data_IF_531587317914
#
_entry.id   IF_531587317914
#
_cell.length_a   1.000
_cell.length_b   1.000
_cell.length_c   1.000
_cell.angle_alpha   90.00
_cell.angle_beta   90.00
_cell.angle_gamma   90.00
#
_symmetry.space_group_name_H-M   'P 1'
#
loop_
_entity.id
_entity.type
_entity.pdbx_description
1 polymer ?
#
# COMPACT_ATOMS: atom_id res chain seq x y z
N UNK A 1 -42.81 -45.41 -6.21
CA UNK A 1 -42.05 -43.88 -6.31
C UNK A 1 -40.72 -44.11 -6.03
N UNK A 2 -40.18 -43.63 -7.09
CA UNK A 2 -38.61 -43.46 -7.71
C UNK A 2 -37.30 -42.72 -6.73
N UNK A 3 -36.72 -43.17 -5.70
CA UNK A 3 -36.24 -42.08 -5.23
C UNK A 3 -35.40 -41.27 -6.30
N UNK A 4 -35.43 -40.30 -6.32
CA UNK A 4 -34.52 -39.05 -6.75
C UNK A 4 -33.36 -39.30 -6.37
N UNK A 5 -32.29 -39.95 -6.92
CA UNK A 5 -30.62 -40.01 -6.47
C UNK A 5 -30.03 -38.87 -7.61
N UNK A 6 -30.12 -37.81 -6.97
CA UNK A 6 -29.44 -36.57 -7.49
C UNK A 6 -27.79 -37.36 -7.80
N UNK A 7 -27.64 -36.63 -8.98
CA UNK A 7 -26.48 -37.45 -9.20
C UNK A 7 -25.24 -37.00 -8.37
N UNK A 8 -24.53 -37.22 -7.65
CA UNK A 8 -23.45 -37.08 -6.75
C UNK A 8 -22.57 -35.34 -7.62
N UNK A 9 -22.14 -35.76 -8.75
CA UNK A 9 -21.75 -34.58 -9.14
C UNK A 9 -22.36 -33.39 -9.00
N UNK A 10 -23.36 -32.94 -8.38
CA UNK A 10 -24.45 -31.70 -8.57
C UNK A 10 -24.01 -31.57 -7.46
N UNK A 11 -23.95 -32.30 -6.50
CA UNK A 11 -23.43 -32.21 -4.93
C UNK A 11 -22.27 -31.48 -5.02
N UNK A 12 -20.91 -31.92 -5.19
CA UNK A 12 -19.62 -31.26 -5.31
C UNK A 12 -19.61 -30.59 -6.19
N UNK A 13 -20.04 -30.06 -7.05
CA UNK A 13 -19.92 -28.50 -8.03
C UNK A 13 -20.67 -27.94 -7.34
N UNK A 14 -21.55 -27.91 -6.35
CA UNK A 14 -22.20 -26.91 -5.93
C UNK A 14 -21.85 -26.98 -4.16
N UNK A 15 -20.91 -27.50 -3.68
CA UNK A 15 -19.89 -27.45 -2.66
C UNK A 15 -18.90 -26.51 -3.12
N UNK A 16 -18.13 -26.88 -4.30
CA UNK A 16 -17.03 -26.09 -5.34
C UNK A 16 -17.60 -24.54 -5.28
N UNK A 17 -18.29 -24.08 -5.99
CA UNK A 17 -19.29 -23.20 -5.84
C UNK A 17 -19.56 -22.29 -4.46
N UNK A 18 -20.40 -22.83 -3.46
CA UNK A 18 -20.02 -22.43 -2.49
C UNK A 18 -18.87 -22.22 -1.41
N UNK A 19 -17.54 -22.75 -1.38
CA UNK A 19 -16.04 -22.35 -1.48
C UNK A 19 -15.74 -21.57 -1.89
N UNK A 20 -15.99 -21.17 -3.14
CA UNK A 20 -15.26 -20.16 -4.06
C UNK A 20 -16.06 -18.94 -3.66
N UNK A 21 -17.51 -18.70 -3.41
CA UNK A 21 -18.23 -17.80 -3.13
C UNK A 21 -17.76 -17.47 -1.55
N UNK A 22 -17.56 -17.98 -0.84
CA UNK A 22 -17.30 -17.83 0.61
C UNK A 22 -15.62 -17.22 0.70
N UNK A 23 -14.81 -18.16 -0.47
CA UNK A 23 -13.62 -16.99 -0.43
C UNK A 23 -13.61 -15.68 -1.00
N UNK A 24 -14.19 -15.82 -2.55
CA UNK A 24 -14.72 -14.26 -3.05
C UNK A 24 -15.49 -13.44 -1.65
N UNK A 25 -16.31 -13.95 -1.16
CA UNK A 25 -16.46 -12.50 0.40
C UNK A 25 -15.59 -12.14 1.53
N UNK A 26 -14.61 -13.35 1.18
CA UNK A 26 -13.43 -12.96 2.67
C UNK A 26 -12.78 -11.89 1.86
N UNK A 27 -11.81 -12.18 0.86
CA UNK A 27 -10.96 -11.15 -0.28
C UNK A 27 -11.79 -9.68 -0.05
N UNK A 28 -13.13 -9.69 -0.57
CA UNK A 28 -13.92 -8.45 -0.82
C UNK A 28 -14.11 -8.05 0.38
N UNK A 29 -14.21 -8.36 1.79
CA UNK A 29 -14.42 -7.63 3.28
C UNK A 29 -12.65 -7.01 3.58
N UNK A 30 -12.04 -7.80 3.42
CA UNK A 30 -10.85 -7.98 3.37
C UNK A 30 -10.14 -7.03 2.12
N UNK A 31 -10.69 -6.76 1.24
CA UNK A 31 -10.18 -5.01 0.25
C UNK A 31 -10.91 -4.10 0.88
N UNK A 32 -12.33 -4.16 1.33
CA UNK A 32 -12.69 -3.06 1.84
C UNK A 32 -12.17 -2.71 3.16
N UNK A 33 -12.09 -3.63 4.09
CA UNK A 33 -11.05 -2.94 5.32
C UNK A 33 -10.39 -2.07 4.95
N UNK A 34 -9.20 -2.27 4.05
CA UNK A 34 -8.00 -1.63 3.42
C UNK A 34 -8.91 -0.23 3.11
N UNK A 35 -9.76 0.06 2.40
CA UNK A 35 -10.06 1.01 2.08
C UNK A 35 -11.18 2.34 2.76
N UNK A 36 -11.65 1.44 3.72
CA UNK A 36 -12.57 2.24 4.94
C UNK A 36 -11.15 2.57 6.19
N UNK A 37 -10.05 2.18 6.12
CA UNK A 37 -9.16 2.81 7.51
C UNK A 37 -9.21 3.95 7.65
N UNK A 38 -9.78 4.13 9.30
CA UNK A 38 -10.00 5.71 9.52
C UNK A 38 -8.69 6.45 9.06
N UNK A 39 -8.81 7.74 9.07
CA UNK A 39 -7.87 8.83 8.87
C UNK A 39 -7.33 8.59 10.32
N UNK A 40 -5.72 8.73 9.80
CA UNK A 40 -4.71 8.55 11.35
C UNK A 40 -4.62 7.31 12.29
N UNK A 41 -5.48 6.27 11.83
CA UNK A 41 -5.31 5.21 12.90
C UNK A 41 -4.88 4.31 11.97
N UNK A 42 -4.13 3.16 11.94
CA UNK A 42 -4.07 1.76 11.38
C UNK A 42 -5.28 0.97 11.33
N UNK A 43 -4.82 0.23 10.10
CA UNK A 43 -6.36 -0.86 10.32
C UNK A 43 -6.64 -2.07 11.19
N UNK A 44 -7.50 -2.59 11.48
CA UNK A 44 -7.40 -3.45 12.36
C UNK A 44 -7.04 -4.45 12.07
N UNK A 45 -6.47 -5.13 12.89
CA UNK A 45 -5.43 -6.10 12.67
C UNK A 45 -6.03 -7.50 11.78
N UNK A 46 -5.24 -7.71 10.32
CA UNK A 46 -5.83 -8.20 9.47
C UNK A 46 -5.69 -10.13 9.62
N UNK A 47 -5.01 -10.77 10.62
CA UNK A 47 -4.72 -11.88 11.21
C UNK A 47 -6.12 -12.88 11.25
N UNK A 48 -7.01 -12.01 11.50
CA UNK A 48 -8.97 -12.45 11.49
C UNK A 48 -8.90 -12.95 10.22
N UNK A 49 -9.04 -11.67 9.18
CA UNK A 49 -9.46 -12.35 7.58
C UNK A 49 -8.31 -13.17 6.84
N UNK A 50 -6.96 -12.64 7.30
CA UNK A 50 -5.72 -13.49 6.85
C UNK A 50 -6.35 -15.37 6.91
N UNK A 51 -7.25 -15.41 7.80
CA UNK A 51 -6.97 -16.54 8.37
C UNK A 51 -8.57 -17.17 7.77
N UNK A 52 -9.62 -16.59 8.02
CA UNK A 52 -10.53 -16.67 7.26
C UNK A 52 -10.40 -17.39 5.64
N UNK A 53 -9.44 -16.24 5.00
CA UNK A 53 -9.15 -16.60 3.48
C UNK A 53 -7.93 -18.61 3.80
N UNK A 54 -7.45 -18.37 4.75
CA UNK A 54 -6.97 -20.03 4.71
C UNK A 54 -7.77 -21.16 5.00
N UNK A 55 -8.55 -20.75 5.63
CA UNK A 55 -9.62 -22.13 6.31
C UNK A 55 -10.84 -22.06 4.64
N UNK A 56 -10.68 -20.87 3.90
CA UNK A 56 -11.68 -21.01 2.43
C UNK A 56 -10.58 -22.16 1.69
N UNK A 57 -9.43 -22.34 1.70
CA UNK A 57 -8.40 -22.32 0.74
C UNK A 57 -7.32 -23.72 1.16
N UNK A 58 -7.67 -24.48 1.66
CA UNK A 58 -6.83 -25.41 2.35
C UNK A 58 -6.25 -26.55 1.08
N UNK A 59 -7.21 -26.30 -0.30
CA UNK A 59 -7.21 -27.50 -0.92
C UNK A 59 -6.02 -26.44 -2.32
N UNK A 60 -5.48 -25.08 -2.47
CA UNK A 60 -4.98 -24.60 -3.41
C UNK A 60 -3.66 -24.07 -2.94
N UNK A 61 -2.71 -24.53 -3.12
CA UNK A 61 -1.10 -23.73 -2.87
C UNK A 61 -0.86 -22.62 -3.22
N UNK A 62 -1.46 -22.24 -4.06
CA UNK A 62 -1.61 -20.47 -4.37
C UNK A 62 -2.15 -19.69 -3.62
N UNK A 63 -3.03 -20.04 -3.41
CA UNK A 63 -4.01 -19.30 -1.95
C UNK A 63 -2.97 -19.13 -0.83
N UNK A 64 -2.89 -20.50 -0.28
CA UNK A 64 -1.82 -20.05 1.10
C UNK A 64 -0.68 -19.82 0.52
N UNK A 65 -0.10 -19.73 -0.59
CA UNK A 65 0.90 -18.89 -0.86
C UNK A 65 1.19 -17.78 -0.33
N UNK A 66 -0.19 -16.84 -1.03
CA UNK A 66 -0.52 -15.16 -1.42
C UNK A 66 -0.91 -15.32 0.58
N UNK A 67 -1.54 -15.90 1.47
CA UNK A 67 -1.59 -15.66 2.15
C UNK A 67 -0.28 -15.89 3.61
N UNK A 68 0.43 -16.63 3.19
CA UNK A 68 1.27 -16.25 3.37
C UNK A 68 2.63 -15.70 3.46
N UNK A 69 2.31 -15.09 2.19
CA UNK A 69 3.28 -13.63 1.31
C UNK A 69 2.43 -12.23 2.23
N UNK A 70 1.69 -12.16 2.75
CA UNK A 70 1.12 -10.99 3.99
C UNK A 70 2.40 -11.04 4.84
N UNK A 71 2.95 -9.37 4.64
CA UNK A 71 3.72 -9.03 5.67
C UNK A 71 2.83 -9.34 7.31
N UNK A 72 3.82 -10.10 8.21
CA UNK A 72 3.45 -9.97 9.69
C UNK A 72 3.03 -9.06 10.35
N UNK A 73 3.60 -7.84 10.26
CA UNK A 73 3.58 -6.50 10.52
C UNK A 73 1.82 -5.80 10.08
N UNK A 74 1.11 -6.53 9.10
CA UNK A 74 0.00 -5.80 8.65
C UNK A 74 -0.93 -7.09 9.08
N UNK A 75 -0.58 -7.88 9.61
CA UNK A 75 -1.51 -9.05 10.26
C UNK A 75 -1.58 -8.60 11.55
N UNK A 76 -0.86 -8.22 12.60
CA UNK A 76 -0.80 -7.92 13.64
C UNK A 76 -1.26 -6.68 14.09
N UNK A 77 -0.72 -5.70 13.66
CA UNK A 77 -0.81 -4.03 13.44
C UNK A 77 -1.92 -2.95 12.66
N UNK A 78 -2.07 -4.49 11.44
CA UNK A 78 -2.80 -3.66 10.22
C UNK A 78 -1.87 -2.62 9.39
N UNK A 79 -2.82 -1.78 8.37
CA UNK A 79 -1.83 -1.14 7.53
C UNK A 79 -2.82 0.16 7.66
N UNK A 80 -1.81 1.26 7.21
CA UNK A 80 -2.23 2.70 7.12
C UNK A 80 -2.81 2.81 5.57
N UNK A 81 -4.44 3.43 5.92
CA UNK A 81 -4.95 3.89 4.34
C UNK A 81 -3.97 4.68 3.73
N UNK A 82 -4.01 5.29 2.49
CA UNK A 82 -3.52 5.99 1.90
C UNK A 82 -4.26 7.60 2.25
N UNK A 83 -5.16 7.90 3.01
CA UNK A 83 -5.64 9.04 3.28
C UNK A 83 -4.75 9.76 4.56
N UNK A 84 -4.26 8.48 5.55
CA UNK A 84 -3.88 8.65 6.46
C UNK A 84 -2.15 8.78 6.15
N UNK A 85 -1.93 8.10 5.40
CA UNK A 85 -0.19 7.92 4.61
C UNK A 85 0.32 9.80 4.05
N UNK A 86 -1.03 10.25 3.09
CA UNK A 86 -1.09 11.46 2.67
C UNK A 86 -1.03 12.35 4.15
N UNK A 87 -1.69 12.20 4.88
CA UNK A 87 -1.58 13.07 6.40
C UNK A 87 -0.53 13.14 7.07
N UNK A 88 0.38 12.23 7.60
CA UNK A 88 1.50 12.16 7.56
C UNK A 88 2.85 12.63 6.62
N UNK A 89 2.40 12.48 5.82
CA UNK A 89 3.61 13.06 4.61
C UNK A 89 3.55 14.54 4.51
N UNK A 90 2.07 15.05 4.58
CA UNK A 90 2.19 16.51 4.87
C UNK A 90 2.69 17.51 6.07
N UNK A 91 2.46 16.16 6.87
CA UNK A 91 3.35 16.87 8.17
C UNK A 91 5.05 16.71 7.93
N UNK A 92 5.39 15.46 7.69
CA UNK A 92 6.96 15.38 7.33
C UNK A 92 7.43 16.27 6.43
N UNK A 93 6.44 16.48 5.41
CA UNK A 93 7.22 17.78 4.48
C UNK A 93 7.75 18.72 4.67
N UNK A 94 6.68 19.84 6.12
CA UNK A 94 7.51 20.84 6.32
C UNK A 94 8.89 20.48 7.10
N UNK A 95 9.33 18.92 8.10
CA UNK A 95 10.62 19.17 8.50
C UNK A 95 11.92 18.61 7.16
N UNK A 96 11.02 17.28 6.56
CA UNK A 96 12.11 17.36 5.54
C UNK A 96 12.39 18.62 4.76
N UNK A 97 11.61 19.23 4.75
CA UNK A 97 11.79 20.36 3.76
C UNK A 97 13.21 21.33 4.18
N UNK A 98 12.92 21.19 5.84
CA UNK A 98 13.69 21.96 6.78
C UNK A 98 15.39 21.56 6.79
N UNK A 99 15.34 20.15 6.65
CA UNK A 99 17.07 19.35 6.50
C UNK A 99 17.21 19.10 5.45
N UNK A 100 16.21 19.43 4.17
CA UNK A 100 16.77 18.84 2.65
C UNK A 100 17.59 19.53 2.06
N UNK A 101 18.77 21.10 2.86
CA UNK A 101 19.59 21.36 2.30
C UNK A 101 20.93 20.96 3.21
N UNK A 102 21.11 20.48 4.18
CA UNK A 102 21.81 19.69 5.28
C UNK A 102 22.31 18.62 4.42
N UNK A 103 23.70 19.07 3.65
CA UNK A 103 24.71 17.93 3.14
C UNK A 103 25.31 17.17 4.12
N UNK A 104 25.34 16.05 3.51
CA UNK A 104 26.53 15.22 5.02
C UNK A 104 28.05 15.66 4.79
N UNK A 105 27.88 16.51 3.78
CA UNK A 105 29.66 16.96 3.90
C UNK A 105 30.60 18.05 4.04
N UNK A 106 29.30 18.87 5.01
CA UNK A 106 29.66 19.84 5.68
C UNK A 106 29.23 20.15 7.27
N UNK A 107 29.88 19.78 8.21
CA UNK A 107 30.06 19.63 9.30
C UNK A 107 29.83 21.40 10.22
N UNK A 108 29.61 22.30 9.25
CA UNK A 108 29.27 23.73 10.31
C UNK A 108 28.32 23.74 10.95
N UNK A 109 27.65 24.01 12.18
CA UNK A 109 27.07 25.11 12.49
C UNK A 109 26.35 26.09 11.95
N UNK A 110 27.18 27.00 11.14
CA UNK A 110 26.57 28.38 10.23
C UNK A 110 26.02 27.20 9.06
N UNK A 111 26.38 26.55 8.45
CA UNK A 111 25.50 25.86 7.18
C UNK A 111 23.61 25.66 8.05
N UNK A 112 23.76 24.96 9.29
CA UNK A 112 22.25 24.73 9.63
C UNK A 112 21.75 25.96 9.35
N UNK A 113 22.27 27.27 10.07
CA UNK A 113 21.17 28.24 10.28
C UNK A 113 21.12 28.94 8.93
N UNK A 114 21.99 28.95 7.68
CA UNK A 114 21.64 29.29 6.26
C UNK A 114 20.70 28.44 5.88
N UNK A 115 20.72 27.10 5.82
CA UNK A 115 19.55 26.38 5.37
C UNK A 115 18.07 26.74 5.99
N UNK A 116 18.31 26.80 7.10
CA UNK A 116 17.14 27.04 8.24
C UNK A 116 16.67 28.92 7.37
N UNK A 117 17.56 29.41 7.14
CA UNK A 117 17.31 30.57 6.73
C UNK A 117 16.90 31.12 5.11
N UNK A 118 17.34 30.16 4.09
CA UNK A 118 17.05 29.65 3.25
C UNK A 118 15.82 29.56 2.64
N UNK A 119 15.24 28.49 3.82
CA UNK A 119 14.22 27.28 3.53
C UNK A 119 12.73 28.57 3.66
N UNK A 120 13.10 29.44 4.73
CA UNK A 120 12.66 30.67 5.43
C UNK A 120 12.35 31.80 4.38
N UNK A 121 12.77 31.88 3.25
CA UNK A 121 13.22 32.70 1.89
C UNK A 121 12.68 32.30 0.94
N UNK A 122 13.02 31.27 0.53
CA UNK A 122 12.23 30.36 -0.15
C UNK A 122 10.79 30.40 -0.84
N UNK A 123 9.91 31.06 -0.98
CA UNK A 123 8.53 31.06 -1.46
C UNK A 123 8.63 29.75 -2.28
N UNK A 124 7.01 29.15 -2.09
CA UNK A 124 6.64 27.95 -2.60
C UNK A 124 6.34 28.26 -4.09
N UNK A 125 7.08 27.11 -5.09
CA UNK A 125 6.55 27.25 -6.73
C UNK A 125 5.22 26.99 -6.12
N UNK A 126 4.43 26.89 -7.00
CA UNK A 126 2.88 26.17 -6.65
C UNK A 126 2.97 25.16 -7.67
N UNK A 127 3.23 23.56 -6.87
CA UNK A 127 2.81 22.36 -7.62
C UNK A 127 2.96 22.34 -9.09
N UNK A 128 4.10 21.86 -9.38
CA UNK A 128 4.37 21.59 -10.60
C UNK A 128 4.30 19.55 -11.17
N UNK A 129 3.19 19.83 -11.83
CA UNK A 129 3.37 18.36 -12.39
C UNK A 129 4.13 17.61 -12.22
N UNK A 130 4.98 16.25 -12.09
CA UNK A 130 5.98 15.90 -12.28
C UNK A 130 6.13 15.23 -14.20
N UNK A 131 7.48 15.91 -14.42
CA UNK A 131 7.96 15.55 -15.77
C UNK A 131 7.91 14.14 -15.97
N UNK A 132 7.47 13.73 -17.38
CA UNK A 132 7.59 12.12 -17.76
C UNK A 132 8.85 11.17 -17.60
N UNK A 133 10.13 11.91 -17.34
CA UNK A 133 11.02 11.50 -17.42
C UNK A 133 12.05 12.33 -16.39
N UNK A 134 11.87 11.84 -15.32
CA UNK A 134 12.77 12.10 -14.15
C UNK A 134 14.27 11.19 -14.36
N UNK A 135 15.40 12.57 -15.19
CA UNK A 135 16.74 12.44 -15.16
C UNK A 135 17.16 12.24 -13.72
N UNK A 136 17.80 11.08 -13.05
CA UNK A 136 18.03 11.27 -11.59
C UNK A 136 19.24 11.96 -11.57
N UNK A 137 20.32 13.20 -12.43
CA UNK A 137 21.08 13.79 -11.91
C UNK A 137 20.76 15.63 -11.62
N UNK A 138 19.82 15.55 -11.93
CA UNK A 138 19.38 17.15 -11.34
C UNK A 138 18.18 17.54 -10.95
N UNK A 139 17.37 16.92 -10.19
CA UNK A 139 16.45 16.56 -9.58
C UNK A 139 16.85 17.37 -7.66
N UNK A 140 16.74 18.85 -7.61
CA UNK A 140 16.52 19.25 -5.94
C UNK A 140 15.66 18.44 -4.65
N UNK A 141 16.36 18.08 -3.95
CA UNK A 141 15.45 17.65 -2.79
C UNK A 141 13.68 18.20 -2.61
N UNK A 142 13.67 19.49 -2.49
CA UNK A 142 12.53 20.23 -3.11
C UNK A 142 11.49 19.47 -4.13
N UNK A 143 11.74 19.78 -5.19
CA UNK A 143 11.29 19.28 -6.46
C UNK A 143 10.70 17.94 -6.28
N UNK A 144 11.65 16.96 -5.96
CA UNK A 144 11.12 15.34 -5.33
C UNK A 144 9.98 15.63 -4.33
N UNK A 145 9.93 16.61 -3.31
CA UNK A 145 9.23 16.89 -2.21
C UNK A 145 7.62 17.47 -2.85
N UNK A 146 8.06 18.26 -3.96
CA UNK A 146 6.55 18.94 -4.35
C UNK A 146 6.08 17.95 -5.04
N UNK A 147 6.81 16.85 -5.73
CA UNK A 147 6.30 16.00 -6.56
C UNK A 147 5.41 14.81 -6.15
N UNK A 148 6.07 14.45 -5.23
CA UNK A 148 5.57 13.48 -4.43
C UNK A 148 4.14 13.53 -3.29
N UNK A 149 4.37 14.99 -3.40
CA UNK A 149 3.10 15.85 -2.65
C UNK A 149 2.00 15.39 -3.74
N UNK A 150 2.29 16.29 -4.56
CA UNK A 150 1.21 16.04 -6.39
C UNK A 150 0.82 14.59 -6.80
N UNK A 151 1.81 13.79 -6.38
CA UNK A 151 1.85 12.13 -6.59
C UNK A 151 0.47 11.71 -5.58
N UNK A 152 0.69 12.07 -4.03
CA UNK A 152 -0.29 11.84 -3.01
C UNK A 152 -1.11 12.23 -3.19
N UNK A 153 -1.38 13.59 -3.88
CA UNK A 153 -3.17 14.02 -3.68
C UNK A 153 -3.96 13.15 -5.00
N UNK A 154 -2.74 12.91 -6.32
CA UNK A 154 -3.43 12.18 -7.14
C UNK A 154 -4.26 10.78 -6.88
N UNK A 155 -3.46 10.15 -6.11
CA UNK A 155 -3.46 8.90 -5.37
C UNK A 155 -2.67 8.12 -5.88
N UNK A 156 -1.66 8.38 -6.28
CA UNK A 156 -0.31 7.72 -7.04
C UNK A 156 0.83 7.58 -5.50
N UNK A 157 -0.12 6.38 -4.60
CA UNK A 157 1.58 6.02 -3.97
C UNK A 157 2.20 5.36 -4.16
N UNK A 158 2.16 4.47 -4.90
CA UNK A 158 3.78 3.90 -5.82
C UNK A 158 4.29 5.16 -6.33
N UNK A 159 4.41 6.31 -7.00
CA UNK A 159 5.25 6.95 -7.47
C UNK A 159 5.75 7.99 -6.40
N UNK A 160 4.80 8.18 -5.34
CA UNK A 160 5.09 9.34 -4.21
C UNK A 160 6.37 8.27 -3.72
N UNK A 161 6.00 6.82 -3.16
CA UNK A 161 7.37 6.00 -2.36
C UNK A 161 8.62 6.02 -3.27
N UNK A 162 8.30 6.06 -4.71
CA UNK A 162 9.65 5.98 -5.51
C UNK A 162 11.07 7.60 -5.62
N UNK A 163 9.96 8.76 -6.30
CA UNK A 163 10.06 10.32 -5.51
C UNK A 163 10.76 10.21 -4.24
N UNK A 164 10.13 9.73 -2.96
CA UNK A 164 10.79 10.22 -2.01
C UNK A 164 12.08 9.01 -1.52
N UNK A 165 12.22 7.88 -2.19
CA UNK A 165 12.94 7.11 -1.67
C UNK A 165 14.37 7.70 -2.76
N UNK A 166 14.17 8.66 -3.68
CA UNK A 166 15.42 9.09 -4.28
C UNK A 166 15.82 10.41 -3.32
N UNK A 167 15.34 10.50 -2.68
CA UNK A 167 16.09 11.79 -1.42
C UNK A 167 16.89 10.97 -0.69
N UNK A 168 18.54 11.96 -0.32
CA UNK A 168 19.67 11.58 0.13
C UNK A 168 19.51 12.32 1.51
N UNK A 169 20.41 11.91 2.35
CA UNK A 169 20.88 13.17 3.64
C UNK A 169 20.02 12.52 4.64
N UNK A 170 19.73 13.79 5.53
CA UNK A 170 19.00 14.09 6.31
C UNK A 170 17.75 13.60 6.35
N UNK A 171 17.19 14.31 4.89
CA UNK A 171 15.71 14.03 4.82
C UNK A 171 15.19 13.13 4.32
N UNK A 172 16.26 11.93 3.52
CA UNK A 172 15.95 10.61 3.78
C UNK A 172 15.71 9.72 5.06
N UNK A 173 16.49 10.11 6.09
CA UNK A 173 16.30 9.91 7.70
C UNK A 173 14.53 10.32 7.99
N UNK A 174 14.17 11.34 7.96
CA UNK A 174 12.87 11.68 8.30
C UNK A 174 11.55 10.67 7.44
N UNK A 175 12.00 10.94 6.42
CA UNK A 175 11.10 10.12 5.74
C UNK A 175 10.88 8.71 5.59
N UNK A 176 12.03 8.18 5.92
CA UNK A 176 12.29 6.47 5.88
C UNK A 176 11.26 5.68 6.60
N UNK A 177 10.99 6.36 8.26
CA UNK A 177 10.00 5.55 8.73
C UNK A 177 8.77 6.10 7.89
N UNK A 178 7.95 6.57 7.15
CA UNK A 178 6.83 6.82 6.21
C UNK A 178 7.01 6.37 4.72
N UNK A 179 8.40 5.71 4.50
CA UNK A 179 8.50 4.85 3.46
C UNK A 179 8.32 3.75 3.84
N UNK A 180 8.78 3.45 5.08
CA UNK A 180 8.62 1.72 5.18
C UNK A 180 7.32 1.39 5.79
N UNK A 181 5.98 2.30 6.26
CA UNK A 181 4.55 2.04 6.59
C UNK A 181 4.37 2.11 4.94
N UNK A 182 4.71 3.27 3.84
CA UNK A 182 3.69 2.98 2.78
C UNK A 182 4.18 2.02 2.14
N UNK A 183 5.34 1.57 2.10
CA UNK A 183 5.96 -0.21 1.87
C UNK A 183 4.90 -0.81 1.92
N UNK A 184 4.88 -1.08 2.84
CA UNK A 184 3.94 -2.01 3.62
C UNK A 184 2.52 -2.27 3.46
N UNK A 185 2.21 -0.82 3.47
CA UNK A 185 0.87 -0.44 2.71
C UNK A 185 0.34 -1.28 1.32
N UNK A 186 1.80 -0.76 0.44
CA UNK A 186 1.68 -1.26 -1.07
C UNK A 186 2.04 -3.22 -1.01
N UNK A 187 2.51 -3.46 -0.76
CA UNK A 187 2.80 -4.56 -0.50
C UNK A 187 1.62 -5.34 0.01
N UNK A 188 0.73 -4.88 1.21
CA UNK A 188 -0.68 -5.82 1.58
C UNK A 188 -1.28 -5.45 0.23
N UNK A 189 -1.54 -4.26 -0.30
CA UNK A 189 -2.65 -4.22 -1.24
C UNK A 189 -2.58 -4.87 -2.27
N UNK A 190 -1.23 -5.12 -2.70
CA UNK A 190 -0.68 -6.02 -3.82
C UNK A 190 -1.43 -7.47 -3.82
N UNK A 191 -0.52 -8.11 -2.20
CA UNK A 191 -0.90 -9.73 -2.38
C UNK A 191 -2.81 -9.26 -2.05
N UNK A 192 -3.46 -8.28 -1.71
CA UNK A 192 -5.02 -8.48 -1.71
C UNK A 192 -5.71 -8.77 -3.39
N UNK A 193 -5.09 -7.68 -3.80
CA UNK A 193 -4.87 -7.42 -5.43
C UNK A 193 -5.02 -8.66 -6.06
N UNK A 194 -4.00 -9.60 -6.00
CA UNK A 194 -3.80 -11.07 -6.30
C UNK A 194 -4.63 -12.43 -5.60
N UNK A 195 -4.86 -11.88 -4.61
CA UNK A 195 -5.94 -12.56 -3.94
C UNK A 195 -7.49 -12.66 -4.57
N UNK A 196 -7.97 -10.98 -4.69
CA UNK A 196 -9.23 -10.71 -5.38
C UNK A 196 -8.99 -11.14 -6.74
N UNK A 197 -7.89 -11.02 -7.73
CA UNK A 197 -8.34 -11.10 -8.86
C UNK A 197 -8.32 -13.35 -9.04
N UNK A 198 -7.50 -13.99 -8.29
CA UNK A 198 -7.58 -15.26 -8.22
C UNK A 198 -9.54 -15.98 -7.60
N UNK A 199 -9.42 -14.97 -6.47
CA UNK A 199 -11.47 -15.28 -5.84
C UNK A 199 -12.57 -14.78 -7.31
N UNK A 200 -11.81 -14.24 -7.73
CA UNK A 200 -12.84 -14.07 -9.14
C UNK A 200 -12.98 -15.11 -10.39
N UNK A 201 -11.44 -15.25 -10.39
CA UNK A 201 -10.95 -16.21 -11.46
C UNK A 201 -11.78 -18.23 -11.14
N UNK A 202 -11.53 -17.87 -9.70
CA UNK A 202 -12.28 -19.48 -9.55
C UNK A 202 -13.72 -19.19 -9.58
N UNK A 203 -14.16 -18.03 -8.58
CA UNK A 203 -15.92 -18.15 -8.65
C UNK A 203 -16.22 -18.56 -10.76
N UNK A 204 -15.63 -17.39 -11.38
CA UNK A 204 -15.79 -17.46 -12.97
C UNK A 204 -15.64 -18.57 -13.49
N UNK A 205 -14.90 -19.54 -12.72
CA UNK A 205 -14.46 -21.13 -13.30
C UNK A 205 -15.97 -21.85 -12.43
N UNK A 206 -16.24 -21.96 -11.79
CA UNK A 206 -17.58 -22.06 -11.27
C UNK A 206 -18.66 -22.56 -12.00
N UNK A 207 -18.93 -20.92 -12.28
CA UNK A 207 -20.27 -20.78 -13.09
C UNK A 207 -20.26 -21.80 -14.30
N UNK A 208 -19.15 -21.82 -15.25
CA UNK A 208 -18.81 -22.34 -16.44
C UNK A 208 -19.01 -24.00 -16.57
N UNK A 209 -19.52 -25.09 -15.53
CA UNK A 209 -19.49 -26.29 -14.90
C UNK A 209 -21.15 -26.59 -16.20
N UNK A 210 -21.26 -27.50 -17.21
CA UNK A 210 -22.69 -27.65 -17.58
C UNK A 210 -22.89 -28.75 -16.84
#
# INVERSE_FOLDING_TARGET
MQPCVLPAGHVLAEEEARKAHHLWLSVEALSFTLKTAEADVPTKPLEGAAQSVRDSCHDNNFALALASALPEESLQRGVYSEASLRARFNALRSLARRVALVDETHNSLYQYFLSYLQAALLFEDKQEAPPAQLSSDDLDPFKILSYASFCLEHGDLELAAKLVNQLRGEARRVVEDWLTEARLTLETRQVVSLLSAYANAVGLGTTQAP
#
